data_IF_010531982858
#
_entry.id   IF_010531982858
#
_cell.length_a   1.000
_cell.length_b   1.000
_cell.length_c   1.000
_cell.angle_alpha   90.00
_cell.angle_beta   90.00
_cell.angle_gamma   90.00
#
_symmetry.space_group_name_H-M   'P 1'
#
loop_
_entity.id
_entity.type
_entity.pdbx_description
1 polymer ?
#
# COMPACT_ATOMS: atom_id res chain seq x y z
N UNK A 1 -0.16 -3.28 47.67
CA UNK A 1 0.07 -3.39 46.63
C UNK A 1 -0.15 -2.34 45.94
N UNK A 2 1.18 -2.01 44.71
CA UNK A 2 1.32 -0.86 44.20
C UNK A 2 0.34 -0.98 42.64
N UNK A 3 -0.51 -0.09 42.76
CA UNK A 3 -1.62 -0.09 41.16
C UNK A 3 -0.23 0.33 39.98
N UNK A 4 -0.27 -0.42 39.04
CA UNK A 4 0.01 -0.45 37.55
C UNK A 4 -0.40 1.23 36.86
N UNK A 5 0.63 1.89 36.67
CA UNK A 5 0.82 2.93 35.53
C UNK A 5 -0.45 2.48 34.17
N UNK A 6 -1.28 3.13 33.72
CA UNK A 6 -2.31 2.77 32.49
C UNK A 6 -1.33 3.31 31.64
N UNK A 7 -1.18 2.25 30.17
CA UNK A 7 -0.17 2.23 29.01
C UNK A 7 -0.91 3.62 28.49
N UNK A 8 -0.26 4.72 28.14
CA UNK A 8 -1.02 6.09 26.95
C UNK A 8 -1.22 5.52 25.70
N UNK A 9 -1.12 3.92 25.29
CA UNK A 9 -1.20 4.37 23.66
C UNK A 9 -2.31 3.42 23.15
N UNK A 10 -3.41 3.07 24.07
CA UNK A 10 -4.68 2.25 23.70
C UNK A 10 -5.48 3.60 22.84
N UNK A 11 -5.21 4.48 21.67
CA UNK A 11 -5.64 5.79 21.26
C UNK A 11 -6.41 5.33 20.31
N UNK A 12 -7.64 4.78 20.20
CA UNK A 12 -8.53 4.64 19.27
C UNK A 12 -8.39 4.75 17.80
N UNK A 13 -7.95 3.58 17.21
CA UNK A 13 -8.02 3.70 15.69
C UNK A 13 -9.34 3.41 15.20
N UNK A 14 -10.61 4.27 16.03
CA UNK A 14 -12.08 4.29 15.81
C UNK A 14 -12.24 5.31 14.09
N UNK A 15 -11.48 5.07 13.29
CA UNK A 15 -12.01 5.79 12.11
C UNK A 15 -13.02 4.83 10.87
N UNK A 16 -14.41 5.03 12.05
CA UNK A 16 -15.51 4.81 10.99
C UNK A 16 -15.79 5.87 10.22
N UNK A 17 -15.04 6.55 9.28
CA UNK A 17 -15.45 6.98 7.89
C UNK A 17 -15.85 6.23 7.74
N UNK A 18 -16.99 6.19 6.98
CA UNK A 18 -17.72 5.02 5.75
C UNK A 18 -17.15 5.62 4.69
N UNK A 19 -16.59 5.04 3.72
CA UNK A 19 -15.59 5.73 2.54
C UNK A 19 -17.26 5.95 1.65
N UNK A 20 -17.42 7.04 1.40
CA UNK A 20 -18.75 8.17 0.90
C UNK A 20 -17.65 8.23 -0.82
N UNK A 21 -17.55 7.16 -1.70
CA UNK A 21 -16.43 6.94 -2.25
C UNK A 21 -16.82 5.99 -3.21
N UNK A 22 -17.45 6.56 -4.42
CA UNK A 22 -17.95 5.89 -5.91
C UNK A 22 -16.62 4.87 -6.17
N UNK A 23 -16.79 3.62 -5.72
CA UNK A 23 -15.86 2.25 -6.07
C UNK A 23 -15.66 2.21 -7.67
N UNK A 24 -17.13 2.32 -8.38
CA UNK A 24 -17.14 2.53 -9.78
C UNK A 24 -16.51 3.45 -10.46
N UNK A 25 -16.59 4.89 -10.33
CA UNK A 25 -15.99 5.83 -11.21
C UNK A 25 -14.51 5.59 -10.77
N UNK A 26 -14.16 5.48 -9.70
CA UNK A 26 -12.97 5.14 -9.25
C UNK A 26 -12.40 4.00 -9.73
N UNK A 27 -12.95 3.29 -10.67
CA UNK A 27 -12.86 2.36 -11.62
C UNK A 27 -12.09 1.22 -10.58
N UNK A 28 -12.10 1.25 -9.26
CA UNK A 28 -11.80 0.02 -8.10
C UNK A 28 -12.43 -0.99 -8.39
N UNK A 29 -13.72 -1.41 -8.60
CA UNK A 29 -14.79 -2.24 -8.85
C UNK A 29 -15.59 -2.40 -10.35
N UNK A 30 -15.08 -3.13 -11.33
CA UNK A 30 -15.92 -2.94 -12.60
C UNK A 30 -16.06 -4.32 -13.21
N UNK A 31 -16.08 -5.43 -12.45
CA UNK A 31 -16.71 -6.82 -13.24
C UNK A 31 -17.85 -7.12 -12.89
N UNK A 32 -18.19 -6.48 -11.95
CA UNK A 32 -20.35 -6.45 -12.30
C UNK A 32 -20.72 -6.60 -13.21
N UNK A 33 -22.02 -7.46 -12.44
CA UNK A 33 -22.81 -8.61 -14.21
C UNK A 33 -23.50 -7.03 -14.33
N UNK A 34 -23.51 -6.05 -14.33
CA UNK A 34 -25.07 -5.21 -14.94
C UNK A 34 -24.90 -4.75 -16.45
N UNK A 35 -25.86 -5.43 -17.09
CA UNK A 35 -26.01 -4.88 -18.39
C UNK A 35 -25.73 -3.34 -18.96
N UNK A 36 -26.46 -2.21 -18.02
CA UNK A 36 -25.53 -0.79 -18.37
C UNK A 36 -25.28 0.12 -17.28
N UNK A 37 -24.12 0.75 -17.72
CA UNK A 37 -23.56 1.43 -16.73
C UNK A 37 -23.81 1.65 -15.68
N UNK A 38 -25.12 2.45 -15.68
CA UNK A 38 -25.91 2.78 -14.02
C UNK A 38 -25.85 1.46 -13.07
N UNK A 39 -26.81 0.60 -13.84
CA UNK A 39 -26.81 -0.82 -13.22
C UNK A 39 -25.42 -1.39 -12.43
N UNK A 40 -24.36 -1.14 -13.48
CA UNK A 40 -22.95 -1.66 -12.59
C UNK A 40 -22.81 -0.68 -12.00
N UNK A 41 -22.75 0.43 -11.88
CA UNK A 41 -21.89 1.46 -10.52
C UNK A 41 -23.12 1.32 -9.44
N UNK A 42 -24.73 1.50 -10.19
CA UNK A 42 -25.44 1.03 -8.17
C UNK A 42 -25.33 -0.69 -7.91
N UNK A 43 -24.12 -1.04 -8.74
CA UNK A 43 -24.12 -3.01 -7.82
C UNK A 43 -22.54 -2.76 -7.53
N UNK A 44 -21.73 -1.94 -7.79
CA UNK A 44 -20.60 -2.05 -7.40
C UNK A 44 -20.67 -0.85 -6.08
N UNK A 45 -21.54 -0.04 -6.25
CA UNK A 45 -21.94 0.94 -5.05
C UNK A 45 -22.72 0.58 -3.51
N UNK A 46 -22.87 -0.74 -4.02
CA UNK A 46 -24.37 -1.65 -3.08
C UNK A 46 -23.43 -2.28 -2.10
N UNK A 47 -23.84 -1.52 -0.97
CA UNK A 47 -23.54 -1.72 0.79
C UNK A 47 -23.45 -3.32 0.78
N UNK A 48 -23.75 -4.54 -0.02
CA UNK A 48 -23.80 -5.68 -0.23
C UNK A 48 -22.11 -6.36 -0.65
N UNK A 49 -22.11 -5.61 -1.81
CA UNK A 49 -20.40 -5.33 -2.36
C UNK A 49 -20.03 -5.31 -1.45
N UNK A 50 -19.82 -4.29 -0.80
CA UNK A 50 -18.70 -3.75 0.11
C UNK A 50 -18.87 -4.59 1.13
N UNK A 51 -20.17 -5.39 1.85
CA UNK A 51 -20.00 -6.14 2.87
C UNK A 51 -19.00 -8.00 2.31
N UNK A 52 -19.03 -7.76 0.75
CA UNK A 52 -18.31 -9.46 0.89
C UNK A 52 -16.98 -8.79 1.02
N UNK A 53 -16.53 -7.49 -0.14
CA UNK A 53 -14.94 -7.48 -0.23
C UNK A 53 -14.72 -7.16 1.18
N UNK A 54 -15.15 -6.08 1.94
CA UNK A 54 -14.57 -6.44 3.70
C UNK A 54 -14.56 -7.59 4.18
N UNK A 55 -15.60 -8.42 4.08
CA UNK A 55 -15.53 -9.81 4.79
C UNK A 55 -14.16 -10.75 4.30
N UNK A 56 -13.77 -10.24 2.77
CA UNK A 56 -12.39 -11.05 2.27
C UNK A 56 -11.16 -10.38 2.67
N UNK A 57 -11.12 -8.65 3.05
CA UNK A 57 -10.32 -8.36 3.65
C UNK A 57 -10.11 -8.66 4.91
N UNK A 58 -10.98 -8.60 6.21
CA UNK A 58 -10.48 -9.65 6.92
C UNK A 58 -10.63 -11.02 7.11
N UNK A 59 -10.64 -11.89 5.86
CA UNK A 59 -9.98 -13.52 5.57
C UNK A 59 -8.56 -13.19 5.73
N UNK A 60 -7.92 -12.19 4.55
CA UNK A 60 -6.55 -12.02 4.43
C UNK A 60 -6.00 -11.32 5.35
N UNK A 61 -6.37 -10.31 6.17
CA UNK A 61 -5.78 -9.84 7.72
C UNK A 61 -5.67 -11.29 8.67
N UNK A 62 -6.83 -12.21 8.54
CA UNK A 62 -6.92 -13.39 9.28
C UNK A 62 -5.77 -14.12 8.97
N UNK A 63 -5.56 -14.67 7.98
CA UNK A 63 -4.60 -15.22 7.15
C UNK A 63 -3.15 -15.33 7.26
N UNK A 64 -3.06 -13.63 7.09
CA UNK A 64 -1.54 -13.13 8.20
C UNK A 64 -1.07 -13.30 9.65
N UNK A 65 -2.05 -13.66 10.44
CA UNK A 65 -2.55 -13.90 11.63
C UNK A 65 -2.22 -15.21 12.13
N UNK A 66 -0.88 -15.67 12.87
CA UNK A 66 -0.38 -17.06 12.97
C UNK A 66 -1.30 -17.86 14.02
N UNK A 67 -2.21 -16.82 14.60
CA UNK A 67 -3.08 -17.91 15.46
C UNK A 67 -4.33 -18.20 14.71
N UNK A 68 -4.95 -17.62 13.50
CA UNK A 68 -5.93 -17.54 13.14
C UNK A 68 -5.31 -18.69 12.06
N UNK A 69 -4.75 -18.38 11.55
CA UNK A 69 -4.56 -19.06 9.58
C UNK A 69 -5.02 -20.92 9.54
N UNK A 70 -4.80 -21.28 10.76
CA UNK A 70 -4.91 -22.70 11.19
C UNK A 70 -6.08 -23.10 10.23
N UNK A 71 -7.08 -22.16 10.69
CA UNK A 71 -8.60 -22.77 10.76
C UNK A 71 -9.09 -22.10 9.64
N UNK A 72 -8.13 -21.48 8.54
CA UNK A 72 -8.72 -20.62 7.04
C UNK A 72 -8.13 -22.01 6.30
N UNK A 73 -7.01 -22.59 6.65
CA UNK A 73 -6.12 -23.73 5.72
C UNK A 73 -7.10 -25.09 5.01
N UNK A 74 -8.31 -25.39 6.11
CA UNK A 74 -9.13 -26.37 5.65
C UNK A 74 -9.48 -26.38 4.38
N UNK A 75 -9.35 -27.37 3.88
CA UNK A 75 -9.50 -27.68 1.95
C UNK A 75 -10.34 -28.33 1.77
N UNK A 76 -11.84 -28.09 1.62
CA UNK A 76 -13.51 -28.90 1.19
C UNK A 76 -13.34 -27.99 -0.26
N UNK A 77 -13.00 -27.19 -0.89
CA UNK A 77 -13.18 -26.60 -2.51
C UNK A 77 -12.36 -26.81 -3.55
N UNK A 78 -12.42 -27.91 -4.57
CA UNK A 78 -11.54 -27.45 -5.48
C UNK A 78 -12.30 -26.84 -6.48
N UNK A 79 -12.70 -25.70 -6.32
CA UNK A 79 -12.93 -24.54 -7.32
C UNK A 79 -11.86 -23.52 -7.03
N UNK A 80 -11.39 -23.57 -6.30
CA UNK A 80 -10.26 -22.37 -5.19
C UNK A 80 -8.96 -22.55 -6.01
N UNK A 81 -8.57 -21.71 -6.72
CA UNK A 81 -7.43 -21.34 -7.37
C UNK A 81 -6.81 -21.77 -6.34
N UNK A 82 -5.52 -22.57 -5.77
CA UNK A 82 -4.30 -23.00 -4.69
C UNK A 82 -3.74 -21.89 -3.72
N UNK A 83 -3.74 -20.34 -4.27
CA UNK A 83 -3.14 -19.46 -3.32
C UNK A 83 -3.76 -18.50 -3.14
N UNK A 84 -5.35 -18.88 -2.96
CA UNK A 84 -6.92 -17.97 -2.73
C UNK A 84 -7.46 -18.95 -1.80
N UNK A 85 -7.77 -20.12 -1.44
CA UNK A 85 -8.36 -21.03 -1.32
C UNK A 85 -9.35 -20.48 -0.25
N UNK A 86 -8.99 -19.96 0.88
CA UNK A 86 -9.90 -19.05 1.77
C UNK A 86 -10.44 -18.08 1.53
N UNK A 87 -10.32 -17.17 0.05
CA UNK A 87 -11.32 -16.76 -0.05
C UNK A 87 -12.52 -17.40 -0.89
N UNK A 88 -12.70 -18.56 -0.74
CA UNK A 88 -13.83 -19.34 -1.44
C UNK A 88 -15.40 -18.47 -1.48
N UNK A 89 -16.32 -19.04 -1.90
CA UNK A 89 -17.65 -17.66 -2.00
C UNK A 89 -18.14 -18.30 -0.50
N UNK A 90 -18.12 -19.37 -0.16
CA UNK A 90 -18.71 -19.71 0.97
C UNK A 90 -18.26 -18.93 2.22
N UNK A 91 -16.65 -19.29 2.76
CA UNK A 91 -15.71 -18.57 3.01
C UNK A 91 -16.22 -16.58 3.36
N UNK A 92 -15.99 -16.32 2.61
CA UNK A 92 -16.11 -14.89 1.96
C UNK A 92 -17.58 -14.73 2.65
N UNK A 93 -18.96 -15.16 2.22
CA UNK A 93 -20.42 -15.13 2.50
C UNK A 93 -20.40 -15.50 3.86
N UNK A 94 -19.94 -16.61 4.81
CA UNK A 94 -19.81 -16.91 6.35
C UNK A 94 -19.28 -15.71 7.33
N UNK A 95 -18.23 -15.22 6.83
CA UNK A 95 -17.66 -14.22 7.41
C UNK A 95 -18.27 -12.71 6.85
N UNK A 96 -18.96 -12.39 6.08
CA UNK A 96 -19.75 -11.50 5.53
C UNK A 96 -21.15 -11.62 6.91
N UNK A 97 -21.56 -12.48 6.73
CA UNK A 97 -22.95 -12.29 7.75
C UNK A 97 -22.51 -12.11 9.08
N UNK A 98 -20.95 -12.95 9.43
CA UNK A 98 -20.69 -12.67 10.88
C UNK A 98 -20.44 -10.75 11.05
N UNK A 99 -19.91 -10.41 9.90
CA UNK A 99 -19.69 -8.74 10.29
C UNK A 99 -20.40 -8.55 10.72
N UNK A 100 -21.75 -8.40 9.46
CA UNK A 100 -22.89 -7.63 8.83
C UNK A 100 -24.06 -7.74 10.25
N UNK A 101 -24.11 -9.38 11.21
CA UNK A 101 -25.05 -9.41 11.73
C UNK A 101 -26.50 -10.17 11.12
N UNK A 102 -27.20 -10.63 11.66
CA UNK A 102 -27.98 -11.74 11.15
C UNK A 102 -29.56 -10.58 10.26
N UNK A 103 -29.51 -9.65 10.36
CA UNK A 103 -30.71 -8.68 10.21
C UNK A 103 -30.36 -8.09 8.58
N UNK A 104 -28.47 -8.80 8.20
CA UNK A 104 -28.13 -8.07 7.20
C UNK A 104 -28.53 -9.01 5.98
N UNK A 105 -29.76 -8.76 5.09
CA UNK A 105 -29.57 -10.44 3.84
C UNK A 105 -28.99 -10.78 2.81
N UNK A 106 -27.65 -10.79 3.53
CA UNK A 106 -26.77 -11.78 2.51
C UNK A 106 -27.07 -13.16 1.78
N UNK A 107 -26.99 -13.48 0.95
CA UNK A 107 -26.84 -14.83 0.03
C UNK A 107 -26.27 -15.15 -0.85
N UNK A 108 -25.36 -16.35 -1.11
CA UNK A 108 -24.76 -16.30 -2.55
C UNK A 108 -25.73 -16.36 -3.42
N UNK A 109 -26.82 -16.64 -3.49
CA UNK A 109 -27.25 -15.90 -5.01
C UNK A 109 -27.39 -14.32 -5.22
N UNK A 110 -26.76 -13.70 -4.30
CA UNK A 110 -26.70 -12.03 -4.85
C UNK A 110 -25.05 -12.03 -4.43
N UNK A 111 -23.89 -12.81 -4.27
CA UNK A 111 -22.93 -12.71 -4.92
C UNK A 111 -22.81 -13.26 -6.47
N UNK A 112 -23.27 -13.91 -6.57
CA UNK A 112 -23.29 -14.78 -8.21
C UNK A 112 -24.54 -13.69 -9.08
N UNK A 113 -25.19 -12.82 -8.48
CA UNK A 113 -25.91 -12.22 -9.09
C UNK A 113 -24.86 -10.65 -9.51
N UNK A 114 -23.95 -10.65 -8.41
CA UNK A 114 -23.22 -9.76 -8.71
C UNK A 114 -21.87 -9.92 -9.60
N UNK A 115 -21.52 -11.22 -9.09
CA UNK A 115 -20.48 -11.38 -10.65
C UNK A 115 -20.51 -12.53 -11.02
N UNK A 116 -20.16 -12.79 -12.21
CA UNK A 116 -20.46 -13.68 -13.49
C UNK A 116 -19.50 -14.99 -12.95
N UNK A 117 -18.38 -14.73 -12.09
CA UNK A 117 -17.62 -15.69 -12.01
C UNK A 117 -17.28 -15.59 -10.76
N UNK A 118 -16.35 -16.49 -10.07
CA UNK A 118 -15.48 -16.21 -8.68
C UNK A 118 -14.45 -15.95 -8.89
N UNK A 119 -13.99 -15.53 -10.57
CA UNK A 119 -12.50 -14.84 -11.13
C UNK A 119 -12.91 -13.46 -10.96
N UNK A 120 -13.93 -13.01 -11.23
CA UNK A 120 -14.51 -11.45 -11.24
C UNK A 120 -14.80 -10.89 -10.16
N UNK A 121 -15.20 -12.04 -9.12
CA UNK A 121 -15.04 -11.52 -7.51
C UNK A 121 -13.34 -10.72 -7.06
N UNK A 122 -12.66 -12.15 -7.41
CA UNK A 122 -11.33 -12.08 -7.01
C UNK A 122 -10.84 -11.08 -7.61
N UNK A 123 -10.43 -10.69 -8.76
CA UNK A 123 -10.28 -9.50 -9.45
C UNK A 123 -10.52 -7.96 -9.14
N UNK A 124 -11.98 -7.87 -8.36
CA UNK A 124 -12.37 -6.84 -8.07
C UNK A 124 -11.94 -6.41 -6.64
N UNK A 125 -11.67 -7.66 -5.91
CA UNK A 125 -11.16 -7.77 -4.54
C UNK A 125 -10.23 -7.43 -4.58
N UNK A 126 -9.25 -7.45 -5.08
CA UNK A 126 -7.34 -7.45 -5.77
C UNK A 126 -7.39 -5.67 -5.58
N UNK A 127 -8.51 -5.33 -6.45
CA UNK A 127 -8.23 -4.21 -6.66
C UNK A 127 -8.84 -3.23 -5.66
N UNK A 128 -9.82 -3.36 -5.08
CA UNK A 128 -10.48 -3.11 -3.41
C UNK A 128 -9.07 -2.92 -2.61
N UNK A 129 -8.50 -4.11 -2.04
CA UNK A 129 -7.64 -4.28 -1.40
C UNK A 129 -6.67 -3.14 -1.40
N UNK A 130 -5.72 -3.41 -2.47
CA UNK A 130 -5.10 -2.43 -3.62
C UNK A 130 -5.54 -0.61 -3.25
N UNK A 131 -6.80 -0.72 -3.28
CA UNK A 131 -7.55 0.93 -2.95
C UNK A 131 -6.90 1.13 -1.71
N UNK A 132 -7.39 0.06 -0.74
CA UNK A 132 -7.77 0.83 0.59
C UNK A 132 -6.01 1.39 1.11
N UNK A 133 -5.50 0.41 0.95
CA UNK A 133 -4.15 1.21 0.84
C UNK A 133 -3.32 2.57 0.22
N UNK A 134 -4.27 2.50 -0.64
CA UNK A 134 -3.90 3.87 -1.38
C UNK A 134 -4.25 5.18 -0.57
N UNK A 135 -5.81 4.81 -0.18
CA UNK A 135 -6.73 5.68 0.78
C UNK A 135 -5.65 6.06 2.04
N UNK A 136 -5.04 5.50 2.70
CA UNK A 136 -4.48 5.46 3.74
C UNK A 136 -3.03 6.04 3.49
N UNK A 137 -2.35 5.80 2.48
CA UNK A 137 -1.51 6.50 1.96
C UNK A 137 -1.71 8.11 1.93
N UNK A 138 -2.85 7.93 0.58
CA UNK A 138 -3.09 9.78 0.52
C UNK A 138 -3.31 10.43 1.79
N UNK A 139 -4.35 10.02 2.77
CA UNK A 139 -4.10 10.67 3.51
C UNK A 139 -2.91 10.87 4.81
N UNK A 140 -1.43 10.06 4.59
CA UNK A 140 -0.72 9.79 5.23
C UNK A 140 0.21 11.42 4.66
N UNK A 141 0.09 11.61 3.26
CA UNK A 141 0.83 12.08 2.21
C UNK A 141 0.72 13.14 2.29
N UNK A 142 -0.74 13.42 2.72
CA UNK A 142 -1.13 15.06 2.74
C UNK A 142 -0.37 16.00 4.37
N UNK A 143 -0.10 14.91 5.28
CA UNK A 143 0.34 15.48 6.22
C UNK A 143 1.66 15.24 6.20
N UNK A 144 2.55 14.33 5.84
CA UNK A 144 4.19 14.67 5.18
C UNK A 144 4.60 15.83 4.61
N UNK A 145 3.57 16.32 3.20
CA UNK A 145 3.97 17.37 2.53
C UNK A 145 4.11 18.49 3.16
N UNK A 146 3.02 19.02 3.98
CA UNK A 146 3.14 19.93 5.10
C UNK A 146 4.55 19.98 5.77
N UNK A 147 5.15 18.79 6.47
CA UNK A 147 6.07 18.57 7.62
C UNK A 147 7.22 18.78 6.45
N UNK A 148 7.52 18.34 5.39
CA UNK A 148 8.34 18.65 4.67
C UNK A 148 8.63 20.39 3.42
N UNK A 149 7.93 20.72 3.64
CA UNK A 149 7.27 22.10 3.33
C UNK A 149 7.55 23.00 4.23
N UNK A 150 7.33 22.87 4.99
CA UNK A 150 7.19 24.18 6.31
C UNK A 150 8.17 23.94 7.23
N UNK A 151 8.94 22.85 6.86
CA UNK A 151 10.22 22.89 8.21
C UNK A 151 11.08 23.77 7.45
N UNK A 152 11.67 24.97 8.30
CA UNK A 152 12.32 26.37 8.02
C UNK A 152 13.74 25.32 8.21
N UNK A 153 14.11 24.72 8.91
CA UNK A 153 15.51 24.08 9.20
C UNK A 153 15.90 22.78 9.49
N UNK A 154 15.14 21.89 9.49
CA UNK A 154 15.46 20.44 9.51
C UNK A 154 14.90 19.67 8.45
N UNK A 155 15.19 19.81 7.32
CA UNK A 155 14.91 19.04 6.24
C UNK A 155 14.86 17.34 5.84
N UNK A 156 16.22 17.17 6.68
CA UNK A 156 16.84 15.99 6.71
C UNK A 156 15.84 14.98 7.99
N UNK A 157 15.57 15.70 8.90
CA UNK A 157 14.66 14.81 10.42
C UNK A 157 13.39 15.18 9.72
N UNK A 158 12.65 16.02 8.96
CA UNK A 158 11.28 15.83 8.12
C UNK A 158 11.29 14.52 6.89
N UNK A 159 12.70 14.61 6.08
CA UNK A 159 12.62 13.20 5.34
C UNK A 159 12.58 12.05 6.43
N UNK A 160 13.60 11.54 7.42
CA UNK A 160 13.41 10.87 8.33
C UNK A 160 12.40 10.52 9.01
N UNK A 161 11.61 11.51 8.83
CA UNK A 161 9.83 11.08 9.54
C UNK A 161 9.71 10.74 8.80
N UNK A 162 9.16 10.63 7.63
CA UNK A 162 8.22 10.54 6.38
C UNK A 162 8.97 9.10 6.11
N UNK A 163 9.98 8.96 5.79
CA UNK A 163 10.05 7.80 5.67
C UNK A 163 10.15 6.47 6.92
N UNK A 164 10.09 6.79 8.10
CA UNK A 164 9.99 6.10 8.99
C UNK A 164 8.36 5.93 9.08
N UNK A 165 7.90 6.96 8.83
CA UNK A 165 6.00 6.22 9.16
C UNK A 165 5.45 5.56 7.64
N UNK A 166 6.41 5.54 6.73
CA UNK A 166 6.01 4.99 5.42
C UNK A 166 6.76 3.25 5.62
N UNK A 167 7.10 3.34 6.38
CA UNK A 167 7.84 2.01 7.05
C UNK A 167 6.96 1.19 8.07
N UNK A 168 6.97 2.03 8.86
CA UNK A 168 5.91 1.39 10.15
C UNK A 168 4.59 1.30 9.50
N UNK A 169 4.13 1.94 8.41
CA UNK A 169 2.68 1.35 7.86
C UNK A 169 2.83 -0.05 6.68
N UNK A 170 3.91 -0.29 6.25
CA UNK A 170 4.16 -1.98 5.98
C UNK A 170 3.99 -2.67 6.93
N UNK A 171 4.56 -2.57 7.98
CA UNK A 171 4.12 -3.16 9.52
C UNK A 171 2.58 -3.17 9.77
N UNK A 172 2.13 -2.20 9.76
CA UNK A 172 0.65 -2.13 10.22
C UNK A 172 -0.78 -2.43 9.29
N UNK A 173 0.19 -2.58 8.19
CA UNK A 173 -1.38 -3.00 7.22
C UNK A 173 -1.07 -4.18 6.21
N UNK A 174 -2.36 -4.80 6.85
CA UNK A 174 -2.12 -6.13 5.83
C UNK A 174 -1.96 -6.02 4.50
N UNK A 175 -3.08 -5.02 3.70
CA UNK A 175 -2.74 -4.81 2.76
C UNK A 175 -1.28 -4.85 1.70
N UNK A 176 -0.54 -4.82 2.86
CA UNK A 176 1.11 -4.37 2.35
C UNK A 176 1.26 -6.25 1.99
N UNK A 177 1.16 -6.92 3.05
CA UNK A 177 1.31 -8.67 2.89
C UNK A 177 0.27 -8.98 1.54
N UNK A 178 -0.38 -8.82 1.32
CA UNK A 178 -1.56 -9.07 0.50
C UNK A 178 -0.66 -8.47 -0.70
N UNK A 179 -0.50 -7.13 -1.20
CA UNK A 179 0.25 -6.92 -2.00
C UNK A 179 1.28 -6.91 -2.76
N UNK A 180 2.39 -8.60 -1.89
CA UNK A 180 3.23 -9.07 -1.86
C UNK A 180 2.90 -10.44 -2.62
N UNK A 181 1.39 -10.78 -2.28
CA UNK A 181 1.54 -12.20 -2.57
C UNK A 181 0.28 -11.90 -3.86
N UNK A 182 -0.24 -10.87 -4.12
CA UNK A 182 -0.90 -10.61 -5.24
C UNK A 182 0.20 -10.53 -6.73
N UNK A 183 1.21 -9.41 -6.06
CA UNK A 183 2.56 -9.42 -7.40
C UNK A 183 3.26 -10.77 -7.46
N UNK A 184 3.37 -11.21 -6.11
CA UNK A 184 3.89 -12.41 -6.71
C UNK A 184 3.20 -13.84 -7.66
N UNK A 185 1.91 -13.80 -7.46
CA UNK A 185 1.02 -14.54 -8.34
C UNK A 185 0.64 -13.52 -9.65
N UNK A 186 1.05 -12.72 -10.11
CA UNK A 186 0.64 -11.80 -11.35
C UNK A 186 0.58 -12.51 -12.53
N UNK A 187 1.84 -12.89 -12.56
CA UNK A 187 2.06 -13.80 -14.21
C UNK A 187 1.88 -14.82 -14.33
N UNK A 188 1.11 -15.80 -13.06
CA UNK A 188 -0.45 -16.35 -13.09
C UNK A 188 -1.40 -16.34 -13.50
N UNK A 189 -2.00 -14.84 -13.12
CA UNK A 189 -3.31 -14.51 -13.72
C UNK A 189 -3.46 -13.24 -13.92
N UNK A 190 -3.79 -12.54 -14.81
CA UNK A 190 -3.77 -11.56 -15.74
C UNK A 190 -4.73 -10.31 -14.70
N UNK A 191 -5.98 -10.70 -13.92
CA UNK A 191 -6.39 -10.17 -13.56
C UNK A 191 -5.80 -9.17 -12.21
N UNK A 192 -4.86 -10.21 -11.47
CA UNK A 192 -3.97 -9.79 -10.32
C UNK A 192 -3.19 -8.74 -11.15
N UNK A 193 -2.23 -9.16 -12.18
CA UNK A 193 -1.41 -8.66 -13.04
C UNK A 193 -1.83 -6.74 -13.12
N UNK A 194 -3.21 -6.94 -13.53
CA UNK A 194 -3.98 -5.24 -13.94
C UNK A 194 -4.46 -4.50 -12.96
N UNK A 195 -4.00 -5.27 -11.69
CA UNK A 195 -4.89 -4.69 -10.49
C UNK A 195 -3.33 -4.28 -10.14
N UNK A 196 -2.57 -5.02 -9.62
CA UNK A 196 -0.96 -4.24 -9.89
C UNK A 196 -0.51 -3.26 -10.18
N UNK A 197 -0.79 -3.46 -11.86
CA UNK A 197 -0.23 -2.31 -12.49
C UNK A 197 -1.09 -0.99 -12.53
N UNK A 198 -2.51 -1.33 -12.00
CA UNK A 198 -3.54 -0.08 -11.38
C UNK A 198 -2.21 0.65 -10.32
N UNK A 199 -1.99 -0.85 -8.95
CA UNK A 199 -1.94 0.12 -8.20
C UNK A 199 -0.61 0.54 -8.35
N UNK A 200 0.41 0.02 -8.51
CA UNK A 200 1.81 0.84 -8.76
C UNK A 200 2.13 2.03 -9.91
N UNK A 201 0.71 2.44 -10.68
CA UNK A 201 0.67 3.80 -11.48
C UNK A 201 0.19 4.51 -10.76
N UNK A 202 -1.25 4.06 -9.96
CA UNK A 202 -1.50 5.41 -8.42
C UNK A 202 -0.39 5.62 -7.80
N UNK A 203 -0.01 4.44 -7.05
CA UNK A 203 0.85 5.07 -5.77
C UNK A 203 2.08 5.80 -6.36
N UNK A 204 3.15 5.48 -7.77
CA UNK A 204 3.75 6.37 -8.51
C UNK A 204 3.52 7.81 -8.78
N UNK A 205 1.70 8.19 -9.17
CA UNK A 205 1.50 9.24 -9.34
C UNK A 205 1.57 10.20 -7.81
N UNK A 206 0.88 9.39 -6.87
CA UNK A 206 0.89 10.24 -5.20
C UNK A 206 1.93 10.29 -5.01
N UNK A 207 3.29 9.79 -4.66
CA UNK A 207 4.94 9.88 -4.69
C UNK A 207 5.54 11.05 -5.42
N UNK A 208 5.32 10.78 -6.61
CA UNK A 208 5.94 11.73 -7.94
C UNK A 208 5.39 13.24 -7.04
N UNK A 209 4.11 13.26 -6.77
CA UNK A 209 3.11 14.81 -6.66
C UNK A 209 4.21 15.42 -5.31
N UNK A 210 4.53 14.19 -4.55
CA UNK A 210 5.04 14.93 -3.54
C UNK A 210 6.44 15.43 -3.71
N UNK A 211 7.27 14.54 -4.18
CA UNK A 211 8.33 14.78 -5.05
C UNK A 211 8.72 16.19 -5.56
N UNK A 212 8.02 15.67 -6.29
CA UNK A 212 7.77 17.26 -7.48
C UNK A 212 7.80 18.74 -6.65
N UNK A 213 6.51 18.61 -5.45
CA UNK A 213 6.37 19.95 -4.91
C UNK A 213 6.68 20.02 -3.64
N UNK A 214 8.46 19.42 -3.13
CA UNK A 214 9.31 19.33 -2.40
C UNK A 214 10.66 19.91 -3.11
N UNK A 215 10.98 19.28 -4.42
CA UNK A 215 11.78 19.51 -5.28
C UNK A 215 11.85 20.77 -5.78
N UNK A 216 10.78 21.49 -6.12
CA UNK A 216 10.42 22.67 -6.30
C UNK A 216 10.43 24.01 -5.37
N UNK A 217 9.82 23.38 -3.81
CA UNK A 217 10.03 24.39 -3.19
C UNK A 217 11.42 24.80 -2.83
N UNK A 218 12.39 23.63 -2.45
CA UNK A 218 13.53 23.96 -2.41
C UNK A 218 14.95 24.26 -3.86
N UNK A 219 13.88 24.44 -4.69
CA UNK A 219 14.71 24.51 -6.32
C UNK A 219 15.54 23.73 -6.69
N UNK A 220 15.53 22.78 -5.88
CA UNK A 220 16.47 21.38 -6.19
C UNK A 220 15.72 21.33 -8.30
N UNK A 221 17.35 20.99 -9.10
CA UNK A 221 17.16 20.05 -10.42
C UNK A 221 18.04 18.85 -9.90
N UNK A 222 17.41 17.70 -10.77
CA UNK A 222 18.17 16.53 -11.44
C UNK A 222 19.04 16.73 -11.60
N UNK A 223 20.56 15.96 -11.85
CA UNK A 223 21.28 15.33 -12.79
C UNK A 223 21.22 15.32 -14.35
N UNK A 224 21.73 15.78 -15.31
CA UNK A 224 21.30 15.59 -16.43
C UNK A 224 21.21 14.29 -16.96
N UNK A 225 20.61 13.60 -17.28
CA UNK A 225 20.22 12.51 -17.60
C UNK A 225 18.89 11.48 -16.17
N UNK A 226 19.03 12.57 -15.48
CA UNK A 226 17.48 11.50 -14.33
C UNK A 226 17.11 12.72 -14.08
N UNK A 227 15.43 12.26 -13.31
CA UNK A 227 14.22 13.11 -13.42
C UNK A 227 13.93 12.35 -12.04
N UNK A 228 12.40 13.26 -11.87
CA UNK A 228 11.62 12.65 -10.75
C UNK A 228 10.91 11.11 -11.06
N UNK A 229 10.62 10.70 -11.95
CA UNK A 229 10.42 9.26 -12.49
C UNK A 229 11.10 8.91 -12.06
N UNK A 230 12.33 8.96 -12.36
CA UNK A 230 13.82 7.72 -11.76
C UNK A 230 13.59 7.74 -10.24
N UNK A 231 13.68 9.04 -10.06
CA UNK A 231 13.88 9.08 -7.73
C UNK A 231 12.90 8.75 -7.69
N UNK A 232 11.27 8.60 -7.91
CA UNK A 232 10.24 7.70 -7.91
C UNK A 232 10.51 6.19 -7.41
N UNK A 233 10.96 5.89 -9.04
CA UNK A 233 11.13 4.16 -8.93
C UNK A 233 11.95 3.72 -8.00
N UNK A 234 13.28 4.67 -7.90
CA UNK A 234 14.47 4.15 -7.32
C UNK A 234 13.66 4.11 -5.48
N UNK A 235 13.18 4.50 -4.88
CA UNK A 235 13.34 5.27 -3.41
C UNK A 235 12.19 3.96 -3.11
N UNK A 236 11.21 4.09 -4.79
CA UNK A 236 10.08 2.39 -4.09
C UNK A 236 10.45 1.56 -4.23
N UNK A 237 11.64 1.16 -5.12
CA UNK A 237 11.64 0.04 -5.05
C UNK A 237 12.87 -0.16 -3.85
N UNK A 238 13.64 0.81 -3.19
CA UNK A 238 14.04 0.73 -1.83
C UNK A 238 13.24 0.60 -0.92
N UNK A 239 12.00 1.19 -0.70
CA UNK A 239 11.31 0.87 0.19
C UNK A 239 10.57 -0.34 0.25
N UNK A 240 10.11 -0.78 -1.00
CA UNK A 240 9.73 -2.28 -1.26
C UNK A 240 10.80 -3.56 -0.70
N UNK A 241 11.77 -3.12 -0.99
CA UNK A 241 13.14 -4.11 -0.32
C UNK A 241 13.40 -3.97 1.13
N UNK A 242 13.32 -3.60 1.48
CA UNK A 242 13.16 -3.12 3.07
C UNK A 242 11.66 -3.58 4.11
N UNK A 243 10.82 -3.18 3.10
CA UNK A 243 9.56 -3.54 3.51
C UNK A 243 9.48 -5.42 3.58
N UNK A 244 10.12 -5.71 2.83
CA UNK A 244 10.72 -7.22 2.50
C UNK A 244 11.23 -7.61 3.65
N UNK A 245 12.73 -7.27 3.76
CA UNK A 245 13.15 -7.61 5.24
C UNK A 245 12.41 -7.12 6.93
N UNK A 246 11.91 -6.51 6.77
CA UNK A 246 11.31 -6.04 8.14
C UNK A 246 10.53 -6.93 8.30
N UNK A 247 9.57 -7.87 7.20
CA UNK A 247 8.60 -8.64 7.10
C UNK A 247 9.04 -10.21 7.72
N UNK A 248 10.53 -10.04 7.00
CA UNK A 248 10.72 -11.66 7.58
C UNK A 248 11.80 -11.46 9.16
N UNK A 249 11.35 -10.76 9.74
CA UNK A 249 11.64 -10.77 11.27
C UNK A 249 13.08 -10.59 11.20
N UNK A 250 13.98 -10.07 10.36
CA UNK A 250 15.38 -10.25 9.99
C UNK A 250 15.70 -9.14 11.68
N UNK A 251 16.88 -9.83 12.05
CA UNK A 251 17.04 -8.82 13.00
C UNK A 251 18.22 -7.40 13.09
N UNK A 252 17.44 -6.54 11.99
CA UNK A 252 18.49 -5.59 11.46
C UNK A 252 17.57 -4.20 12.04
N UNK A 253 18.73 -3.56 12.19
CA UNK A 253 18.09 -2.09 12.73
C UNK A 253 17.62 -1.37 11.66
N UNK A 254 16.73 -1.54 10.71
CA UNK A 254 16.32 -0.80 9.49
C UNK A 254 14.93 0.69 9.96
N UNK A 255 14.93 0.20 11.53
CA UNK A 255 13.64 1.68 12.14
C UNK A 255 14.57 1.49 13.35
N UNK A 256 14.45 3.24 13.92
CA UNK A 256 14.68 3.24 14.81
C UNK A 256 13.48 4.30 15.49
N UNK A 257 12.87 3.57 16.69
CA UNK A 257 11.65 4.26 17.47
C UNK A 257 12.02 5.26 18.20
N UNK A 258 13.28 5.16 18.40
CA UNK A 258 13.38 6.42 19.64
C UNK A 258 13.72 7.50 19.13
N UNK A 259 14.50 7.80 17.77
CA UNK A 259 15.07 8.71 17.09
C UNK A 259 14.22 9.02 16.05
N UNK A 260 13.31 8.17 15.67
CA UNK A 260 12.00 8.25 14.65
C UNK A 260 12.68 8.29 12.92
N UNK A 261 14.19 7.94 13.15
CA UNK A 261 14.99 6.98 12.03
C UNK A 261 14.26 6.27 11.43
N UNK A 262 15.22 5.83 9.97
CA UNK A 262 15.18 4.69 8.88
C UNK A 262 16.01 4.61 8.23
N UNK A 263 16.48 3.28 8.04
CA UNK A 263 17.42 2.71 6.88
C UNK A 263 16.83 3.90 5.25
N UNK A 264 15.33 3.60 4.98
CA UNK A 264 14.68 4.36 3.90
C UNK A 264 15.22 5.91 3.99
N UNK A 265 15.32 6.30 5.44
CA UNK A 265 15.21 8.18 5.27
C UNK A 265 16.52 8.13 5.01
N UNK A 266 17.34 7.42 5.42
CA UNK A 266 19.18 7.56 4.96
C UNK A 266 19.34 7.61 3.23
N UNK A 267 18.48 6.40 2.99
CA UNK A 267 18.68 6.10 1.56
C UNK A 267 18.24 7.12 0.96
N UNK A 268 16.82 7.30 0.96
CA UNK A 268 16.26 8.66 0.42
C UNK A 268 17.12 10.31 0.28
N UNK A 269 17.88 10.87 2.03
CA UNK A 269 18.87 11.85 1.42
C UNK A 269 20.26 10.89 0.56
N UNK A 270 20.70 10.13 0.49
CA UNK A 270 22.19 9.68 -0.27
C UNK A 270 21.09 9.41 -1.63
N UNK A 271 20.52 9.45 -2.07
CA UNK A 271 19.61 9.94 -3.42
C UNK A 271 19.51 11.19 -3.83
N UNK A 272 18.73 11.48 -2.92
CA UNK A 272 18.72 13.52 -3.11
C UNK A 272 19.83 13.85 -3.41
N UNK A 273 21.25 13.73 -2.60
CA UNK A 273 22.50 14.31 -2.57
C UNK A 273 23.00 13.99 -3.87
N UNK A 274 22.90 12.87 -4.37
CA UNK A 274 23.95 12.15 -5.33
C UNK A 274 23.13 12.60 -6.59
N UNK A 275 21.63 12.24 -6.90
CA UNK A 275 21.17 12.99 -7.97
C UNK A 275 20.65 14.66 -8.80
N UNK A 276 20.67 15.36 -7.36
CA UNK A 276 20.12 16.82 -7.58
C UNK A 276 21.91 17.30 -7.88
N UNK A 277 21.77 18.32 -9.11
CA UNK A 277 22.79 18.95 -9.44
C UNK A 277 22.93 19.95 -8.51
N UNK A 278 23.98 19.91 -7.96
CA UNK A 278 24.93 21.21 -7.02
C UNK A 278 25.14 23.04 -7.72
N UNK A 279 25.09 22.55 -9.23
CA UNK A 279 25.55 23.82 -10.19
C UNK A 279 26.77 23.14 -11.13
N UNK A 280 27.10 22.01 -11.10
CA UNK A 280 28.02 21.31 -11.68
C UNK A 280 27.82 20.88 -13.01
N UNK A 281 26.63 20.41 -13.57
CA UNK A 281 25.82 20.42 -15.13
C UNK A 281 26.34 18.71 -15.45
N UNK A 282 26.73 17.92 -14.04
CA UNK A 282 27.71 16.60 -14.24
C UNK A 282 26.68 15.57 -14.36
N UNK A 283 26.89 14.61 -15.43
CA UNK A 283 25.74 13.70 -14.63
C UNK A 283 26.27 12.84 -13.67
N UNK A 284 25.47 12.13 -13.42
CA UNK A 284 26.11 11.58 -11.49
C UNK A 284 27.68 10.39 -12.01
N UNK A 285 27.44 9.68 -13.21
CA UNK A 285 28.92 9.08 -13.95
C UNK A 285 30.05 10.08 -13.52
N UNK A 286 29.95 11.20 -14.12
CA UNK A 286 30.78 12.10 -14.22
C UNK A 286 31.12 12.74 -13.23
N UNK A 287 29.98 13.07 -12.56
CA UNK A 287 30.04 13.52 -10.70
C UNK A 287 31.20 12.73 -9.97
N UNK A 288 30.44 10.91 -10.29
CA UNK A 288 31.39 9.86 -9.03
C UNK A 288 33.04 9.78 -9.98
N UNK A 289 33.03 10.46 -11.12
CA UNK A 289 34.55 10.35 -11.49
C UNK A 289 34.99 11.34 -11.08
N UNK A 290 34.75 12.27 -11.19
CA UNK A 290 35.45 13.94 -11.28
C UNK A 290 35.85 13.50 -9.21
N UNK A 291 34.84 12.83 -8.42
CA UNK A 291 34.74 12.63 -7.26
C UNK A 291 36.04 11.66 -6.77
N UNK A 292 36.13 10.67 -7.83
CA UNK A 292 37.28 9.64 -7.03
C UNK A 292 38.48 10.25 -7.49
N UNK A 293 38.91 10.97 -8.84
CA UNK A 293 40.21 11.62 -9.33
C UNK A 293 40.34 12.31 -8.36
N UNK A 294 39.11 13.22 -7.45
CA UNK A 294 40.25 13.89 -6.35
C UNK A 294 40.74 13.16 -5.18
N UNK A 295 39.57 12.04 -5.38
CA UNK A 295 40.23 11.42 -3.83
C UNK A 295 41.83 10.61 -4.07
N UNK A 296 42.73 10.17 -5.29
CA UNK A 296 43.51 9.63 -5.56
C UNK A 296 45.05 10.80 -5.21
N UNK A 297 43.93 12.24 -5.68
CA UNK A 297 45.34 13.53 -5.48
C UNK A 297 45.43 13.91 -4.23
N UNK A 298 44.72 13.64 -3.33
CA UNK A 298 44.54 13.92 -2.01
C UNK A 298 45.38 13.16 -1.29
#
# INVERSE_FOLDING_TARGET
MKARPKDPLSSNFGLKSEPTEDLYEAKVITNVSGRTALTRRRLANGRETRAFLDAALDLTSELFTPSLSEHLLDSDEDDARPVMSYLSRRKVLAKARDNCGPDFPLSENMMRHRWNSHGDFLADFVAYALADKHWSLQAAFSQHAEKLISGDNDFSSAVHRVAYEDLKLILELPAYRFQLLAIATSQADTASALAVKRMYKNLSRVWLSLYTRVLDHYGFKFRPGMNAEDFNILLQAMAEGLGLRLLSDLNEPLIDDENKTSLLGTAALALLLALVDHGDGLSIEQATEAHLAKMRAA
#
